data_IF_003117549300
#
_entry.id   IF_003117549300
#
_cell.length_a   1.000
_cell.length_b   1.000
_cell.length_c   1.000
_cell.angle_alpha   90.00
_cell.angle_beta   90.00
_cell.angle_gamma   90.00
#
_symmetry.space_group_name_H-M   'P 1'
#
loop_
_entity.id
_entity.type
_entity.pdbx_description
1 polymer ?
#
# COMPACT_ATOMS: atom_id res chain seq x y z
N UNK A 1 -21.53 -28.32 -12.73
CA UNK A 1 -21.09 -28.36 -12.23
C UNK A 1 -20.37 -27.22 -11.40
N UNK A 2 -20.83 -26.13 -10.50
CA UNK A 2 -20.78 -24.86 -10.19
C UNK A 2 -19.22 -24.92 -9.04
N UNK A 3 -18.53 -24.65 -9.89
CA UNK A 3 -17.25 -23.68 -9.18
C UNK A 3 -17.11 -23.31 -7.89
N UNK A 4 -17.76 -23.58 -6.94
CA UNK A 4 -17.85 -22.23 -5.58
C UNK A 4 -16.90 -21.77 -5.51
N UNK A 5 -16.99 -20.70 -5.79
CA UNK A 5 -15.97 -19.14 -5.14
C UNK A 5 -15.65 -19.95 -3.93
N UNK A 6 -14.23 -19.94 -3.17
CA UNK A 6 -13.51 -20.04 -1.96
C UNK A 6 -13.85 -18.55 -1.86
N UNK A 7 -14.50 -17.98 -0.95
CA UNK A 7 -14.30 -16.69 -0.45
C UNK A 7 -12.77 -16.85 0.27
N UNK A 8 -11.82 -16.12 0.33
CA UNK A 8 -10.57 -15.83 0.98
C UNK A 8 -11.38 -15.55 2.83
N UNK A 9 -10.95 -15.93 3.52
CA UNK A 9 -11.33 -16.49 4.94
C UNK A 9 -11.29 -14.65 5.28
N UNK A 10 -12.70 -14.25 5.81
CA UNK A 10 -12.40 -12.60 6.29
C UNK A 10 -11.22 -12.50 7.33
N UNK A 11 -10.84 -11.30 6.83
CA UNK A 11 -9.35 -11.09 7.89
C UNK A 11 -10.16 -10.55 8.95
N UNK A 12 -10.16 -11.71 9.92
CA UNK A 12 -10.45 -11.93 11.37
C UNK A 12 -9.99 -11.05 12.62
N UNK A 13 -8.81 -9.44 11.90
CA UNK A 13 -8.48 -8.82 12.76
C UNK A 13 -8.75 -7.63 12.05
N UNK A 14 -8.95 -6.41 13.22
CA UNK A 14 -9.68 -5.40 12.69
C UNK A 14 -8.56 -5.12 11.78
N UNK A 15 -8.56 -4.16 10.86
CA UNK A 15 -7.69 -3.42 10.10
C UNK A 15 -6.25 -2.44 10.81
N UNK A 16 -5.21 -2.95 10.88
CA UNK A 16 -3.77 -2.32 11.65
C UNK A 16 -3.89 -1.04 11.43
N UNK A 17 -4.50 -0.17 10.60
CA UNK A 17 -4.71 1.53 10.89
C UNK A 17 -5.97 1.91 11.77
N UNK A 18 -6.31 0.66 12.60
CA UNK A 18 -7.42 1.30 13.50
C UNK A 18 -6.58 1.13 14.82
N UNK A 19 -5.20 0.70 15.06
CA UNK A 19 -4.91 0.56 16.53
C UNK A 19 -3.75 1.94 16.07
N UNK A 20 -4.03 3.18 16.81
CA UNK A 20 -3.45 4.14 17.08
C UNK A 20 -1.77 3.91 17.36
N UNK A 21 -1.43 2.69 17.91
CA UNK A 21 0.33 2.63 18.40
C UNK A 21 0.52 2.16 16.81
N UNK A 22 0.06 1.87 16.19
CA UNK A 22 0.65 1.34 14.65
C UNK A 22 0.91 2.18 14.08
N UNK A 23 2.26 2.81 13.26
CA UNK A 23 2.52 3.68 11.86
C UNK A 23 2.33 3.29 11.03
N UNK A 24 1.55 3.81 10.28
CA UNK A 24 0.96 2.89 8.80
C UNK A 24 1.56 4.45 7.78
N UNK A 25 1.93 3.41 6.98
CA UNK A 25 2.80 4.75 5.64
C UNK A 25 2.16 4.37 4.47
N UNK A 26 1.27 4.84 3.75
CA UNK A 26 0.60 5.01 2.48
C UNK A 26 1.64 5.63 1.52
N UNK A 27 2.38 4.89 0.37
CA UNK A 27 3.09 4.89 -0.22
C UNK A 27 2.01 5.24 -1.99
N UNK A 28 2.25 6.29 -2.43
CA UNK A 28 1.45 6.76 -3.59
C UNK A 28 2.15 7.93 -4.88
N UNK A 29 1.70 7.42 -5.67
CA UNK A 29 2.71 8.64 -6.63
C UNK A 29 1.89 9.80 -7.01
N UNK A 30 0.10 10.28 -6.73
CA UNK A 30 0.01 11.22 -6.64
C UNK A 30 -1.12 12.03 -5.82
N UNK A 31 -1.38 13.06 -5.24
CA UNK A 31 -2.49 13.08 -4.41
C UNK A 31 -3.67 13.10 -5.21
N UNK A 32 -3.88 13.58 -6.66
CA UNK A 32 -4.84 14.18 -6.95
C UNK A 32 -5.92 12.74 -7.15
N UNK A 33 -5.19 11.51 -6.86
CA UNK A 33 -5.91 10.20 -7.28
C UNK A 33 -6.12 9.65 -5.78
N UNK A 34 -5.70 10.15 -4.90
CA UNK A 34 -5.98 9.44 -3.39
C UNK A 34 -6.70 9.96 -2.61
N UNK A 35 -8.21 10.44 -2.87
CA UNK A 35 -8.94 11.15 -2.05
C UNK A 35 -9.68 10.40 -1.03
N UNK A 36 -10.36 9.36 -1.21
CA UNK A 36 -10.33 8.44 -0.16
C UNK A 36 -8.99 8.67 1.05
N UNK A 37 -8.46 8.23 0.51
CA UNK A 37 -6.54 7.85 1.37
C UNK A 37 -6.43 9.17 2.16
N UNK A 38 -6.63 10.38 1.31
CA UNK A 38 -6.96 11.82 2.27
C UNK A 38 -7.49 11.68 3.71
N UNK A 39 -9.00 11.35 3.33
CA UNK A 39 -10.18 11.61 4.02
C UNK A 39 -9.70 10.45 5.43
N UNK A 40 -8.95 8.86 5.59
CA UNK A 40 -8.83 8.65 5.96
C UNK A 40 -7.34 9.04 6.68
N UNK A 41 -6.60 9.37 6.55
CA UNK A 41 -5.15 10.20 7.33
C UNK A 41 -5.85 11.15 8.05
N UNK A 42 -6.87 12.03 7.28
CA UNK A 42 -7.81 13.01 7.96
C UNK A 42 -8.22 12.46 9.46
N UNK A 43 -9.23 11.60 9.63
CA UNK A 43 -9.44 10.92 10.33
C UNK A 43 -8.51 10.14 11.35
N UNK A 44 -7.19 9.38 11.44
CA UNK A 44 -6.41 8.83 11.59
C UNK A 44 -4.84 9.49 11.35
N UNK A 45 -4.69 10.19 13.02
CA UNK A 45 -3.43 10.94 13.03
C UNK A 45 -1.88 9.65 12.70
N UNK A 46 -2.50 8.46 12.60
CA UNK A 46 -0.81 7.41 12.45
C UNK A 46 -1.12 6.74 11.02
N UNK A 47 -1.46 7.35 10.51
CA UNK A 47 -1.69 6.82 8.82
C UNK A 47 -0.71 8.40 8.07
N UNK A 48 0.41 7.90 7.47
CA UNK A 48 1.00 9.06 6.66
C UNK A 48 1.39 8.66 5.37
N UNK A 49 0.54 9.64 4.67
CA UNK A 49 0.60 9.78 3.03
C UNK A 49 2.15 9.97 2.40
N UNK A 50 3.46 9.30 1.87
CA UNK A 50 4.38 9.89 1.44
C UNK A 50 3.87 9.07 -0.48
N UNK A 51 4.33 10.64 -0.62
CA UNK A 51 4.20 11.12 -1.81
C UNK A 51 5.75 10.12 -2.95
N UNK A 52 5.46 9.24 -3.74
CA UNK A 52 6.82 8.47 -3.67
C UNK A 52 6.80 7.48 -5.61
N UNK A 53 7.85 7.57 -6.32
CA UNK A 53 7.58 6.35 -7.60
C UNK A 53 8.40 5.21 -7.16
N UNK A 54 7.69 4.02 -6.51
CA UNK A 54 8.21 3.14 -6.25
C UNK A 54 9.48 2.54 -7.38
N UNK A 55 9.23 3.15 -8.69
CA UNK A 55 10.63 2.64 -9.88
C UNK A 55 11.71 3.40 -9.81
N UNK A 56 11.38 4.59 -8.89
CA UNK A 56 12.66 5.36 -9.23
C UNK A 56 13.38 5.31 -7.35
N UNK A 57 14.98 4.40 -7.61
CA UNK A 57 15.25 3.98 -6.29
C UNK A 57 15.43 5.38 -6.07
N UNK A 58 16.43 6.47 -6.11
CA UNK A 58 16.61 7.62 -5.37
C UNK A 58 15.13 8.61 -4.48
N UNK A 59 13.84 8.74 -5.13
CA UNK A 59 12.47 9.04 -4.36
C UNK A 59 12.18 7.81 -3.45
N UNK A 60 12.64 6.51 -3.58
CA UNK A 60 12.68 5.12 -2.75
C UNK A 60 13.50 5.52 -1.66
N UNK A 61 14.93 6.05 -1.67
CA UNK A 61 15.74 6.11 -0.70
C UNK A 61 14.98 7.39 0.25
N UNK A 62 14.95 8.65 -0.64
CA UNK A 62 13.96 9.42 0.14
C UNK A 62 12.84 9.53 1.01
N UNK A 63 11.85 8.34 0.42
CA UNK A 63 10.58 8.14 1.40
C UNK A 63 11.08 7.18 2.24
N UNK A 64 12.11 6.43 2.12
CA UNK A 64 12.64 5.45 3.41
C UNK A 64 13.21 6.31 4.54
N UNK A 65 14.02 7.49 4.17
CA UNK A 65 14.66 8.31 5.26
C UNK A 65 12.84 9.20 5.93
N UNK A 66 12.03 9.43 5.25
CA UNK A 66 11.14 10.25 5.58
C UNK A 66 10.19 9.26 6.87
N UNK A 67 10.07 7.97 6.59
CA UNK A 67 9.67 6.97 7.60
C UNK A 67 10.49 6.53 8.68
N UNK A 68 11.80 6.22 8.46
CA UNK A 68 12.79 6.20 9.55
C UNK A 68 12.67 7.23 10.66
N UNK A 69 12.30 8.57 9.92
CA UNK A 69 12.57 9.89 10.78
C UNK A 69 10.95 9.50 12.15
N UNK A 70 10.15 9.09 11.58
CA UNK A 70 8.92 8.81 12.10
C UNK A 70 9.01 7.02 13.25
N UNK A 71 9.48 6.28 12.45
CA UNK A 71 9.90 5.00 13.61
C UNK A 71 11.29 4.81 13.88
N UNK A 72 12.02 5.96 14.46
CA UNK A 72 13.36 5.63 14.92
C UNK A 72 13.85 4.78 13.92
N UNK A 73 14.24 4.85 12.83
CA UNK A 73 14.69 3.60 12.04
C UNK A 73 14.34 2.43 11.50
N UNK A 74 13.26 1.57 12.26
CA UNK A 74 12.88 -0.05 11.93
C UNK A 74 11.73 0.51 11.05
N UNK A 75 11.46 -0.74 10.42
CA UNK A 75 10.58 -1.08 9.68
C UNK A 75 9.56 -2.84 9.85
N UNK A 76 8.58 -2.82 10.51
CA UNK A 76 7.87 -4.01 10.99
C UNK A 76 7.49 -4.85 9.62
N UNK A 77 6.69 -4.48 8.85
CA UNK A 77 5.85 -4.68 8.11
C UNK A 77 6.19 -4.26 6.64
N UNK A 78 6.83 -4.56 5.41
CA UNK A 78 6.58 -4.12 3.77
C UNK A 78 5.33 -4.55 3.39
N UNK A 79 4.40 -4.03 2.63
CA UNK A 79 3.53 -4.86 1.93
C UNK A 79 4.07 -4.41 0.81
N UNK A 80 4.45 -4.41 -0.29
CA UNK A 80 4.46 -4.31 -1.90
C UNK A 80 3.39 -5.00 -2.91
N UNK A 81 2.40 -4.11 -3.10
CA UNK A 81 1.11 -4.64 -3.40
C UNK A 81 1.55 -3.28 -5.02
N UNK A 82 2.15 -2.64 -4.88
CA UNK A 82 2.32 -1.34 -6.13
C UNK A 82 2.54 -2.27 -7.55
N UNK A 83 1.55 -2.59 -8.33
CA UNK A 83 1.80 -3.00 -9.56
C UNK A 83 1.01 -2.29 -11.34
N UNK A 84 1.56 -2.54 -11.57
CA UNK A 84 1.19 -1.97 -13.40
C UNK A 84 1.56 -3.31 -14.45
N UNK A 85 0.33 -3.26 -14.74
CA UNK A 85 0.42 -4.31 -16.16
C UNK A 85 1.00 -3.39 -17.03
N UNK A 86 1.84 -4.18 -17.97
CA UNK A 86 2.06 -3.19 -19.38
C UNK A 86 1.34 -4.09 -20.25
N UNK A 87 0.92 -3.83 -22.01
CA UNK A 87 0.19 -3.46 -22.65
C UNK A 87 0.84 -5.46 -23.02
N UNK A 88 1.95 -5.86 -22.93
CA UNK A 88 2.56 -6.59 -23.36
C UNK A 88 2.12 -7.89 -22.13
N UNK A 89 1.41 -7.76 -20.92
CA UNK A 89 0.93 -8.66 -20.32
C UNK A 89 -0.54 -8.02 -19.70
N UNK A 90 -0.88 -7.49 -20.28
CA UNK A 90 -2.82 -6.81 -19.99
C UNK A 90 -3.47 -8.05 -21.26
N UNK A 91 -2.80 -8.44 -22.29
CA UNK A 91 -2.97 -9.72 -23.14
C UNK A 91 -3.17 -11.02 -22.68
N UNK A 92 -2.66 -11.48 -21.81
CA UNK A 92 -1.92 -12.52 -21.19
C UNK A 92 -3.53 -13.01 -20.34
N UNK A 93 -4.37 -14.22 -21.36
CA UNK A 93 -5.01 -14.77 -20.34
C UNK A 93 -5.04 -15.46 -18.88
N UNK A 94 -5.69 -15.52 -18.12
CA UNK A 94 -5.45 -16.31 -16.44
C UNK A 94 -4.29 -17.41 -16.94
N UNK A 95 -4.62 -18.17 -17.66
CA UNK A 95 -3.50 -19.89 -17.74
C UNK A 95 -2.27 -19.15 -18.45
N UNK A 96 -1.76 -17.98 -18.98
CA UNK A 96 -0.91 -17.83 -19.77
C UNK A 96 0.27 -17.73 -18.62
N UNK A 97 0.56 -17.67 -17.37
CA UNK A 97 1.62 -17.67 -16.66
C UNK A 97 1.88 -18.88 -15.79
#
# INVERSE_FOLDING_TARGET
MVHSDKQDPPLTGAPKSTDPNNQVFALIRSMGTAGSLEELAARRKNIHIVVTDISDPTKLDEAAAKVSKVTAGSLDVLILNAGSAGPDTAVLPPSAL
#
